data_IF_131520163016
#
_entry.id   IF_131520163016
#
_cell.length_a   1.000
_cell.length_b   1.000
_cell.length_c   1.000
_cell.angle_alpha   90.00
_cell.angle_beta   90.00
_cell.angle_gamma   90.00
#
_symmetry.space_group_name_H-M   'P 1'
#
loop_
_entity.id
_entity.type
_entity.pdbx_description
1 polymer ?
#
# COMPACT_ATOMS: atom_id res chain seq x y z
N UNK A 1 3.54 -19.75 5.36
CA UNK A 1 2.97 -21.16 5.62
C UNK A 1 1.67 -21.08 5.95
N UNK A 2 0.66 -21.43 4.93
CA UNK A 2 -0.61 -21.98 5.47
C UNK A 2 -0.85 -23.60 4.79
N UNK A 3 0.24 -24.47 5.13
CA UNK A 3 0.05 -25.93 5.21
C UNK A 3 -0.23 -26.25 5.73
N UNK A 4 -1.08 -25.67 7.00
CA UNK A 4 -0.82 -26.38 8.29
C UNK A 4 -2.76 -26.94 7.54
N UNK A 5 -3.59 -26.47 6.65
CA UNK A 5 -4.88 -26.79 7.11
C UNK A 5 -5.36 -26.33 5.44
N UNK A 6 -5.39 -27.69 4.56
CA UNK A 6 -5.91 -27.20 2.90
C UNK A 6 -7.12 -26.65 2.92
N UNK A 7 -8.12 -26.65 2.91
CA UNK A 7 -9.67 -26.25 3.29
C UNK A 7 -9.53 -24.81 3.51
N UNK A 8 -8.90 -23.96 4.83
CA UNK A 8 -8.29 -22.44 4.98
C UNK A 8 -7.24 -22.82 3.48
N UNK A 9 -6.34 -23.00 2.88
CA UNK A 9 -5.82 -22.84 2.34
C UNK A 9 -6.71 -22.64 0.30
N UNK A 10 -7.38 -23.58 0.34
CA UNK A 10 -8.60 -23.42 -0.67
C UNK A 10 -9.52 -22.13 -0.15
N UNK A 11 -9.75 -21.86 0.63
CA UNK A 11 -10.90 -20.61 0.80
C UNK A 11 -10.37 -18.75 0.59
N UNK A 12 -8.80 -19.33 1.43
CA UNK A 12 -7.80 -18.08 1.30
C UNK A 12 -7.71 -17.74 -0.25
N UNK A 13 -7.15 -18.91 -1.27
CA UNK A 13 -7.06 -18.54 -2.95
C UNK A 13 -7.75 -18.55 -3.41
N UNK A 14 -9.18 -19.10 -2.88
CA UNK A 14 -10.57 -18.64 -3.76
C UNK A 14 -10.83 -17.33 -3.47
N UNK A 15 -10.75 -16.58 -2.52
CA UNK A 15 -10.42 -15.44 -1.80
C UNK A 15 -9.64 -14.62 -2.75
N UNK A 16 -8.62 -14.84 -2.90
CA UNK A 16 -7.62 -13.85 -3.45
C UNK A 16 -7.86 -13.68 -4.60
N UNK A 17 -8.18 -15.44 -5.22
CA UNK A 17 -8.67 -15.33 -6.87
C UNK A 17 -9.94 -14.22 -7.53
N UNK A 18 -10.87 -13.98 -6.37
CA UNK A 18 -12.12 -13.55 -6.14
C UNK A 18 -11.89 -11.94 -6.36
N UNK A 19 -11.08 -11.83 -5.45
CA UNK A 19 -10.84 -10.53 -5.36
C UNK A 19 -9.56 -9.90 -6.32
N UNK A 20 -8.71 -10.52 -6.71
CA UNK A 20 -8.07 -10.08 -7.55
C UNK A 20 -8.16 -10.08 -9.27
N UNK A 21 -9.16 -11.07 -9.90
CA UNK A 21 -9.56 -11.95 -11.01
C UNK A 21 -11.09 -11.30 -11.22
N UNK A 22 -11.95 -11.41 -10.14
CA UNK A 22 -13.39 -11.06 -10.14
C UNK A 22 -13.82 -9.08 -10.13
N UNK A 23 -15.13 -9.37 -10.00
CA UNK A 23 -15.65 -8.32 -10.42
C UNK A 23 -15.92 -6.89 -11.70
N UNK A 24 -16.03 -5.73 -11.20
CA UNK A 24 -16.67 -4.82 -12.14
C UNK A 24 -15.42 -3.69 -12.82
N UNK A 25 -14.07 -3.88 -12.09
CA UNK A 25 -12.59 -3.52 -12.35
C UNK A 25 -12.27 -3.77 -13.77
N UNK A 26 -11.72 -2.98 -14.66
CA UNK A 26 -11.31 -3.37 -16.16
C UNK A 26 -9.79 -4.16 -15.51
N UNK A 27 -9.56 -5.14 -16.64
CA UNK A 27 -8.14 -4.94 -16.33
C UNK A 27 -7.07 -3.90 -16.13
N UNK A 28 -7.30 -3.13 -16.69
CA UNK A 28 -6.43 -1.77 -16.95
C UNK A 28 -6.50 -0.80 -15.76
N UNK A 29 -8.07 -1.17 -14.51
CA UNK A 29 -8.05 -0.34 -13.45
C UNK A 29 -7.43 -1.29 -12.44
N UNK A 30 -7.71 -2.70 -12.46
CA UNK A 30 -6.85 -3.61 -11.49
C UNK A 30 -5.83 -3.65 -11.62
N UNK A 31 -5.04 -3.13 -12.60
CA UNK A 31 -3.61 -3.21 -12.91
C UNK A 31 -3.25 -1.90 -11.97
N UNK A 32 -3.45 -1.02 -12.10
CA UNK A 32 -3.50 0.45 -11.51
C UNK A 32 -3.42 0.40 -9.92
N UNK A 33 -4.23 -0.54 -9.54
CA UNK A 33 -4.93 -0.60 -7.82
C UNK A 33 -3.44 -1.65 -7.50
N UNK A 34 -3.23 -2.91 -7.90
CA UNK A 34 -1.97 -3.68 -7.75
C UNK A 34 -0.92 -2.72 -7.84
N UNK A 35 -0.49 -1.92 -8.89
CA UNK A 35 0.50 -1.18 -9.01
C UNK A 35 0.78 -0.55 -7.69
N UNK A 36 -0.50 0.88 -7.47
CA UNK A 36 -0.26 1.19 -5.94
C UNK A 36 0.03 0.35 -4.67
N UNK A 37 -0.89 -0.47 -4.75
CA UNK A 37 -0.78 -1.60 -3.52
C UNK A 37 0.16 -2.21 -3.23
N UNK A 38 1.03 -2.83 -4.13
CA UNK A 38 2.56 -3.20 -4.56
C UNK A 38 3.37 -2.27 -3.80
N UNK A 39 3.19 -0.77 -4.45
CA UNK A 39 4.66 0.43 -4.00
C UNK A 39 4.55 0.82 -2.77
N UNK A 40 2.75 0.47 -2.28
CA UNK A 40 2.60 0.96 -0.76
C UNK A 40 2.55 0.15 -0.08
N UNK A 41 2.77 -1.56 -0.06
CA UNK A 41 3.34 -2.29 1.02
C UNK A 41 4.91 -2.84 0.43
N UNK A 42 5.42 -2.13 -0.17
CA UNK A 42 6.83 -2.15 -0.37
C UNK A 42 7.15 -3.61 -1.11
N UNK A 43 6.47 -4.67 -1.66
CA UNK A 43 6.44 -5.62 -2.47
C UNK A 43 7.07 -5.47 -3.79
N UNK A 44 8.56 -6.17 -3.65
CA UNK A 44 9.77 -5.19 -5.00
C UNK A 44 9.29 -6.71 -5.91
N UNK A 45 8.56 -7.62 -5.58
CA UNK A 45 8.43 -8.62 -6.52
C UNK A 45 7.00 -8.34 -7.55
N UNK A 46 6.41 -8.17 -6.35
CA UNK A 46 4.56 -8.11 -7.36
C UNK A 46 4.73 -6.63 -7.77
N UNK A 47 5.45 -5.29 -7.21
CA UNK A 47 5.49 -3.80 -7.93
C UNK A 47 6.15 -4.26 -9.30
N UNK A 48 7.41 -5.46 -9.44
CA UNK A 48 7.85 -5.53 -10.77
C UNK A 48 6.49 -6.08 -11.78
N UNK A 49 5.82 -7.17 -11.58
CA UNK A 49 5.20 -7.77 -12.11
C UNK A 49 4.58 -6.30 -12.71
N UNK A 50 3.65 -5.91 -12.05
CA UNK A 50 2.76 -4.90 -11.65
C UNK A 50 3.07 -3.92 -13.36
N UNK A 51 4.21 -3.22 -12.45
CA UNK A 51 4.98 -2.45 -14.00
C UNK A 51 5.03 -3.21 -15.36
N UNK A 52 4.98 -4.55 -15.03
CA UNK A 52 5.08 -5.03 -16.43
C UNK A 52 3.98 -5.45 -17.09
N UNK A 53 3.41 -6.09 -16.39
CA UNK A 53 1.50 -6.11 -17.18
C UNK A 53 0.76 -4.41 -17.02
N UNK A 54 1.31 -3.31 -16.52
CA UNK A 54 0.52 -2.21 -16.75
C UNK A 54 1.18 -1.82 -18.59
N UNK A 55 2.38 -2.26 -18.60
CA UNK A 55 3.35 -1.77 -20.19
C UNK A 55 2.44 -2.79 -20.96
N UNK A 56 2.10 -4.00 -21.01
CA UNK A 56 1.23 -4.74 -21.85
C UNK A 56 -0.33 -4.32 -22.17
N UNK A 57 -0.57 -4.13 -20.97
CA UNK A 57 -2.10 -2.81 -21.13
C UNK A 57 -1.92 -1.76 -21.42
N UNK A 58 -0.61 -1.17 -22.36
CA UNK A 58 -0.19 0.28 -22.64
C UNK A 58 -0.67 1.02 -21.96
N UNK A 59 -0.08 1.05 -20.64
CA UNK A 59 -0.01 2.27 -19.61
C UNK A 59 1.18 3.05 -20.16
N UNK A 60 1.14 4.33 -20.45
CA UNK A 60 2.18 5.19 -20.28
C UNK A 60 2.89 5.32 -18.98
N UNK A 61 4.69 5.52 -19.07
CA UNK A 61 5.57 5.57 -18.06
C UNK A 61 4.95 6.84 -17.25
N UNK A 62 4.56 7.85 -17.78
CA UNK A 62 3.46 9.45 -17.18
C UNK A 62 2.19 8.90 -16.42
N UNK A 63 1.82 7.83 -17.09
CA UNK A 63 0.69 7.66 -15.80
C UNK A 63 1.30 6.44 -14.95
N UNK A 64 2.20 5.63 -14.73
CA UNK A 64 2.65 4.98 -13.63
C UNK A 64 3.81 5.75 -12.84
N UNK A 65 4.07 6.83 -13.93
CA UNK A 65 5.10 7.70 -13.00
C UNK A 65 3.70 8.76 -12.08
N UNK A 66 2.59 8.97 -12.57
CA UNK A 66 1.27 9.37 -11.35
C UNK A 66 1.15 9.08 -10.57
N UNK A 67 0.43 7.69 -10.60
CA UNK A 67 0.29 6.91 -9.45
C UNK A 67 1.58 6.92 -8.60
N UNK A 68 2.69 6.48 -8.91
CA UNK A 68 3.70 6.17 -8.27
C UNK A 68 3.63 7.53 -7.48
N UNK A 69 4.08 8.43 -7.70
CA UNK A 69 3.72 9.98 -6.91
C UNK A 69 2.61 10.03 -5.95
N UNK A 70 1.54 9.60 -6.23
CA UNK A 70 0.44 10.02 -5.49
C UNK A 70 0.58 8.88 -4.59
N UNK A 71 1.07 7.43 -4.43
CA UNK A 71 1.24 6.64 -3.99
C UNK A 71 2.52 7.59 -2.46
N UNK A 72 3.55 8.25 -3.48
CA UNK A 72 4.31 8.84 -2.06
C UNK A 72 3.93 10.01 -1.55
N UNK A 73 3.33 10.65 -2.40
CA UNK A 73 2.39 11.84 -1.62
C UNK A 73 1.55 11.57 -0.23
N UNK A 74 1.06 10.64 -0.91
CA UNK A 74 -0.22 9.91 0.63
C UNK A 74 0.59 9.23 2.04
N UNK A 75 1.67 9.01 1.22
CA UNK A 75 2.79 8.27 2.27
C UNK A 75 3.33 9.58 3.28
N UNK A 76 3.62 10.56 2.61
CA UNK A 76 4.53 11.92 2.96
C UNK A 76 3.75 12.68 3.41
N UNK A 77 2.03 12.55 3.60
CA UNK A 77 1.46 13.28 4.62
C UNK A 77 0.81 12.31 5.83
N UNK A 78 1.21 11.19 5.58
CA UNK A 78 1.16 10.23 6.80
C UNK A 78 2.07 10.29 7.63
N UNK A 79 3.59 10.81 7.48
CA UNK A 79 4.81 10.99 8.14
C UNK A 79 5.13 12.54 8.52
N UNK A 80 4.50 13.58 7.59
CA UNK A 80 3.89 14.79 8.12
C UNK A 80 3.07 14.78 9.42
N UNK A 81 2.25 13.90 9.27
CA UNK A 81 0.83 13.87 10.39
C UNK A 81 1.28 13.33 11.54
N UNK A 82 2.56 12.67 11.41
CA UNK A 82 3.48 11.98 12.67
C UNK A 82 3.94 12.69 13.15
N UNK A 83 4.62 13.43 11.91
CA UNK A 83 5.75 14.65 12.62
C UNK A 83 5.08 15.62 13.90
N UNK A 84 3.82 16.38 13.05
CA UNK A 84 2.81 17.12 14.06
C UNK A 84 2.63 16.60 15.13
N UNK A 85 2.45 15.24 15.63
CA UNK A 85 2.37 15.06 16.95
C UNK A 85 3.07 15.11 17.99
N UNK A 86 4.44 15.33 17.35
CA UNK A 86 5.59 15.53 18.46
C UNK A 86 6.13 16.79 18.67
N UNK A 87 5.22 17.40 18.88
CA UNK A 87 5.61 19.10 19.37
C UNK A 87 4.55 18.68 21.04
N UNK A 88 4.82 18.20 21.58
CA UNK A 88 4.09 18.32 23.13
C UNK A 88 5.42 17.82 24.08
N UNK A 89 6.53 18.41 23.64
CA UNK A 89 7.67 18.37 24.66
C UNK A 89 7.08 20.10 25.82
N UNK A 90 6.82 19.21 26.99
CA UNK A 90 6.58 19.76 28.38
C UNK A 90 7.19 20.83 28.31
N UNK A 91 6.32 22.04 27.98
CA UNK A 91 6.63 23.54 28.81
C UNK A 91 7.20 22.86 30.24
N UNK A 92 8.33 23.29 30.92
CA UNK A 92 8.64 22.79 31.92
C UNK A 92 8.52 24.18 32.68
N UNK A 93 7.11 23.52 33.57
CA UNK A 93 6.85 24.26 34.55
C UNK A 93 7.37 23.80 35.85
N UNK A 94 8.21 24.02 36.59
CA UNK A 94 9.09 23.70 37.77
C UNK A 94 7.91 23.29 38.71
N UNK A 95 7.54 22.08 39.15
CA UNK A 95 6.98 21.51 40.13
C UNK A 95 7.59 20.78 41.21
N UNK A 96 8.23 21.69 41.97
CA UNK A 96 8.54 20.91 43.22
C UNK A 96 7.67 20.04 43.84
N UNK A 97 7.79 18.77 43.82
CA UNK A 97 7.55 17.69 44.25
C UNK A 97 8.13 16.61 44.43
N UNK A 98 8.82 16.72 45.97
CA UNK A 98 9.65 16.03 46.44
C UNK A 98 10.77 16.97 47.89
N UNK A 99 10.15 17.17 48.60
CA UNK A 99 10.71 17.48 49.80
C UNK A 99 11.28 15.89 50.50
#
# INVERSE_FOLDING_TARGET
MLALNNKLQKEFDTFFTEALEGGVLSERDRILVILATALAMEDANTLKNAVLTAKQLGLTNEEIGHISAITVAMRGQKINGLASFNVSTSTNKSSKCCE
#
